data_IF_119554431238
#
_entry.id   IF_119554431238
#
_cell.length_a   1.000
_cell.length_b   1.000
_cell.length_c   1.000
_cell.angle_alpha   90.00
_cell.angle_beta   90.00
_cell.angle_gamma   90.00
#
_symmetry.space_group_name_H-M   'P 1'
#
loop_
_entity.id
_entity.type
_entity.pdbx_description
1 polymer ?
#
# COMPACT_ATOMS: atom_id res chain seq x y z
N UNK A 1 -26.60 -25.70 61.09
CA UNK A 1 -25.50 -24.39 60.38
C UNK A 1 -24.91 -25.15 58.47
N UNK A 2 -25.90 -24.47 57.98
CA UNK A 2 -25.83 -25.16 56.46
C UNK A 2 -25.09 -24.32 55.85
N UNK A 3 -24.13 -24.75 55.46
CA UNK A 3 -22.67 -24.35 54.58
C UNK A 3 -23.26 -23.89 53.20
N UNK A 4 -23.45 -22.84 52.61
CA UNK A 4 -23.15 -22.38 51.50
C UNK A 4 -22.60 -22.05 50.44
N UNK A 5 -21.37 -23.36 49.88
CA UNK A 5 -20.76 -23.35 49.15
C UNK A 5 -21.08 -22.43 47.58
N UNK A 6 -20.97 -21.60 47.70
CA UNK A 6 -20.87 -20.56 45.76
C UNK A 6 -19.89 -21.02 45.27
N UNK A 7 -20.57 -21.52 44.11
CA UNK A 7 -19.63 -21.80 43.25
C UNK A 7 -19.96 -20.69 42.59
N UNK A 8 -18.20 -20.16 42.20
CA UNK A 8 -18.26 -18.93 41.45
C UNK A 8 -17.77 -19.68 39.72
N UNK A 9 -18.84 -19.14 39.07
CA UNK A 9 -18.60 -19.87 37.06
C UNK A 9 -17.79 -18.67 36.51
N UNK A 10 -16.66 -19.17 36.49
CA UNK A 10 -15.68 -18.29 36.10
C UNK A 10 -15.89 -18.88 34.52
N UNK A 11 -16.57 -18.41 33.40
CA UNK A 11 -17.00 -18.72 31.97
C UNK A 11 -15.48 -17.65 30.95
N UNK A 12 -14.53 -17.85 30.52
CA UNK A 12 -14.27 -17.45 30.15
C UNK A 12 -14.64 -17.45 28.37
N UNK A 13 -14.39 -15.93 28.02
CA UNK A 13 -15.00 -15.73 26.40
C UNK A 13 -13.55 -16.24 25.97
N UNK A 14 -14.18 -17.17 24.88
CA UNK A 14 -12.65 -17.65 24.39
C UNK A 14 -12.88 -16.15 22.95
N UNK A 15 -12.06 -15.30 22.98
CA UNK A 15 -11.58 -14.11 21.99
C UNK A 15 -11.30 -15.24 20.84
N UNK A 16 -12.03 -15.41 19.78
CA UNK A 16 -11.02 -15.75 18.44
C UNK A 16 -10.37 -14.67 17.88
N UNK A 17 -9.06 -14.52 18.19
CA UNK A 17 -8.51 -13.08 17.07
C UNK A 17 -8.68 -13.55 15.71
N UNK A 18 -9.62 -14.48 15.28
CA UNK A 18 -9.24 -15.03 13.84
C UNK A 18 -10.70 -14.67 13.65
N UNK A 19 -11.44 -14.11 13.74
CA UNK A 19 -13.01 -13.88 12.89
C UNK A 19 -12.18 -13.53 11.16
N UNK A 20 -12.69 -14.39 10.69
CA UNK A 20 -12.73 -14.20 9.23
C UNK A 20 -13.76 -13.13 8.43
N UNK A 21 -14.39 -12.63 9.43
CA UNK A 21 -15.69 -12.18 8.99
C UNK A 21 -15.42 -10.65 8.69
N UNK A 22 -13.54 -10.20 8.64
CA UNK A 22 -13.41 -8.83 8.17
C UNK A 22 -12.29 -8.84 7.44
N UNK A 23 -12.34 -9.99 6.94
CA UNK A 23 -10.74 -9.98 5.54
C UNK A 23 -11.58 -9.32 4.43
N UNK A 24 -11.46 -8.12 4.23
CA UNK A 24 -11.86 -7.93 3.07
C UNK A 24 -11.09 -8.14 1.76
N UNK A 25 -11.52 -9.43 1.05
CA UNK A 25 -10.58 -9.69 -0.36
C UNK A 25 -10.95 -8.67 -1.57
N UNK A 26 -10.00 -8.69 -2.58
CA UNK A 26 -10.47 -7.73 -3.66
C UNK A 26 -11.42 -8.48 -4.33
N UNK A 27 -12.45 -8.16 -5.10
CA UNK A 27 -13.68 -8.89 -5.95
C UNK A 27 -13.68 -8.01 -6.98
N UNK A 28 -13.28 -8.64 -7.91
CA UNK A 28 -13.75 -8.60 -9.45
C UNK A 28 -15.49 -7.66 -9.79
N UNK A 29 -15.14 -6.33 -10.45
CA UNK A 29 -16.68 -6.13 -10.35
C UNK A 29 -17.49 -6.95 -11.26
N UNK A 30 -18.54 -6.94 -10.90
CA UNK A 30 -19.86 -7.99 -11.93
C UNK A 30 -20.77 -6.92 -12.25
N UNK A 31 -20.63 -5.78 -11.80
CA UNK A 31 -21.49 -4.31 -12.84
C UNK A 31 -20.98 -4.76 -14.13
N UNK A 32 -22.61 -4.69 -14.97
CA UNK A 32 -22.14 -4.29 -16.00
C UNK A 32 -21.79 -2.49 -16.62
N UNK A 33 -21.09 -2.99 -17.35
CA UNK A 33 -20.30 -1.54 -18.02
C UNK A 33 -18.71 -1.23 -17.28
N UNK A 34 -18.53 -1.95 -16.27
CA UNK A 34 -17.31 -1.19 -15.48
C UNK A 34 -16.24 -2.34 -16.14
N UNK A 35 -15.10 -1.73 -16.53
CA UNK A 35 -13.76 -2.15 -17.18
C UNK A 35 -13.09 -2.62 -16.15
N UNK A 36 -13.00 -2.39 -15.16
CA UNK A 36 -12.08 -3.00 -14.46
C UNK A 36 -12.50 -3.69 -12.74
N UNK A 37 -11.62 -4.31 -11.97
CA UNK A 37 -11.53 -5.08 -10.97
C UNK A 37 -11.25 -3.86 -9.71
N UNK A 38 -12.57 -3.96 -9.10
CA UNK A 38 -12.70 -3.69 -7.70
C UNK A 38 -11.95 -4.30 -7.17
N UNK A 39 -10.97 -3.44 -5.80
CA UNK A 39 -10.61 -3.85 -4.88
C UNK A 39 -11.31 -4.03 -3.70
N UNK A 40 -11.68 -4.72 -3.11
CA UNK A 40 -12.64 -4.92 -2.17
C UNK A 40 -13.88 -4.30 -2.09
N UNK A 41 -15.15 -4.33 -1.67
CA UNK A 41 -16.45 -3.98 -1.74
C UNK A 41 -16.32 -2.43 -1.91
N UNK A 42 -17.06 -1.66 -3.31
CA UNK A 42 -16.85 -0.45 -3.48
C UNK A 42 -15.31 -0.09 -3.59
N UNK A 43 -14.03 -0.35 -4.08
CA UNK A 43 -13.10 -0.55 -3.89
C UNK A 43 -12.07 -0.13 -2.58
N UNK A 44 -12.84 -0.32 -1.12
CA UNK A 44 -12.57 0.18 0.34
C UNK A 44 -11.05 -0.43 0.32
N UNK A 45 -10.36 -1.38 0.01
CA UNK A 45 -9.45 -2.57 0.76
C UNK A 45 -8.26 -1.63 0.45
N UNK A 46 -8.09 -0.65 0.10
CA UNK A 46 -6.77 0.29 0.11
C UNK A 46 -6.87 1.09 1.38
N UNK A 47 -7.62 1.53 1.38
CA UNK A 47 -8.33 2.45 2.48
C UNK A 47 -8.02 1.86 3.48
N UNK A 48 -8.77 0.74 3.77
CA UNK A 48 -8.76 0.05 5.19
C UNK A 48 -7.16 -0.26 5.29
N UNK A 49 -6.20 -0.85 4.39
CA UNK A 49 -4.75 -1.20 4.82
C UNK A 49 -4.37 0.32 4.99
N UNK A 50 -4.57 1.36 4.67
CA UNK A 50 -4.00 2.81 5.04
C UNK A 50 -4.37 2.50 6.25
N UNK A 51 -5.69 2.56 7.27
CA UNK A 51 -6.33 3.14 8.26
C UNK A 51 -5.80 1.87 9.27
N UNK A 52 -5.38 0.49 8.93
CA UNK A 52 -4.53 -0.29 9.53
C UNK A 52 -3.16 0.07 9.98
N UNK A 53 -2.93 0.54 8.61
CA UNK A 53 -1.08 0.78 9.35
C UNK A 53 -1.42 2.34 10.12
N UNK A 54 -2.27 3.42 10.30
CA UNK A 54 -1.82 4.13 11.02
C UNK A 54 -2.74 4.08 12.39
N UNK A 55 -3.94 3.07 12.30
CA UNK A 55 -3.77 2.59 13.50
C UNK A 55 -3.21 1.39 14.58
N UNK A 56 -2.34 0.69 13.95
CA UNK A 56 -1.57 -0.54 14.47
C UNK A 56 -0.24 0.14 14.54
N UNK A 57 0.22 0.38 15.81
CA UNK A 57 1.80 1.01 15.58
C UNK A 57 2.88 -0.43 15.26
N UNK A 58 2.41 -1.89 15.49
CA UNK A 58 3.40 -2.48 15.23
C UNK A 58 3.39 -2.92 13.57
N UNK A 59 2.71 -2.73 13.15
CA UNK A 59 2.15 -2.89 11.67
C UNK A 59 3.15 -1.67 10.93
N UNK A 60 3.13 -0.24 11.74
CA UNK A 60 3.40 0.74 10.94
C UNK A 60 4.93 0.76 11.11
N UNK A 61 5.23 0.10 12.66
CA UNK A 61 6.71 0.19 13.44
C UNK A 61 7.76 -0.87 12.20
N UNK A 62 6.97 -2.33 11.92
CA UNK A 62 7.67 -3.00 10.47
C UNK A 62 7.83 -2.45 8.93
N UNK A 63 6.27 -1.94 9.10
CA UNK A 63 6.65 -1.51 7.49
C UNK A 63 7.76 -0.07 6.87
N UNK A 64 7.20 0.92 8.44
CA UNK A 64 8.20 1.82 7.94
C UNK A 64 10.05 1.34 8.62
N UNK A 65 10.04 0.31 8.89
CA UNK A 65 11.28 -0.14 8.89
C UNK A 65 11.94 -0.75 7.59
N UNK A 66 10.68 -1.50 6.87
CA UNK A 66 11.41 -2.15 5.17
C UNK A 66 10.91 -0.94 4.35
N UNK A 67 10.47 0.17 4.63
CA UNK A 67 10.46 1.30 3.63
C UNK A 67 12.66 1.73 3.91
N UNK A 68 12.53 2.12 4.85
CA UNK A 68 13.91 2.67 5.48
C UNK A 68 15.21 2.06 4.86
N UNK A 69 15.32 0.30 5.34
CA UNK A 69 16.09 -0.61 4.82
C UNK A 69 15.88 -0.69 2.91
N UNK A 70 14.84 -0.64 2.20
CA UNK A 70 15.02 -0.39 0.83
C UNK A 70 15.12 0.96 0.22
N UNK A 71 15.09 2.08 0.57
CA UNK A 71 15.40 3.57 0.22
C UNK A 71 16.83 3.88 1.03
N UNK A 72 17.03 3.43 2.15
CA UNK A 72 18.19 3.83 2.30
C UNK A 72 18.78 5.37 2.87
N UNK A 73 19.72 5.51 3.03
CA UNK A 73 20.03 7.16 3.36
C UNK A 73 20.62 7.77 2.15
N UNK A 74 20.66 7.22 1.27
CA UNK A 74 21.62 8.15 -0.10
C UNK A 74 21.64 6.75 -1.20
N UNK A 75 20.79 7.58 -2.64
CA UNK A 75 21.31 6.76 -3.83
C UNK A 75 21.99 7.51 -4.66
N UNK A 76 22.93 6.57 -4.67
CA UNK A 76 24.45 7.24 -5.78
C UNK A 76 23.80 6.80 -7.14
N UNK A 77 23.70 8.36 -8.09
CA UNK A 77 23.20 7.84 -9.31
C UNK A 77 24.51 8.18 -9.91
N UNK A 78 24.69 7.40 -11.07
CA UNK A 78 25.80 7.69 -11.98
C UNK A 78 25.37 8.29 -12.71
N UNK A 79 25.24 9.32 -13.59
CA UNK A 79 25.10 10.53 -14.52
C UNK A 79 25.29 9.40 -16.04
N UNK A 80 23.67 8.90 -15.89
CA UNK A 80 23.10 8.14 -17.43
C UNK A 80 21.75 9.35 -17.33
N UNK A 81 22.42 10.21 -18.73
CA UNK A 81 21.04 11.24 -19.25
C UNK A 81 20.50 12.14 -18.15
N UNK A 82 19.42 12.93 -18.49
CA UNK A 82 19.15 14.23 -18.02
C UNK A 82 18.38 13.98 -16.83
N UNK A 83 18.58 13.61 -15.68
CA UNK A 83 18.79 13.34 -14.55
C UNK A 83 19.64 13.40 -13.03
N UNK A 84 20.17 14.69 -13.66
CA UNK A 84 21.95 14.71 -13.49
C UNK A 84 21.84 14.93 -11.97
N UNK A 85 20.78 15.56 -11.24
CA UNK A 85 20.58 16.21 -10.05
C UNK A 85 19.51 15.64 -9.14
N UNK A 86 19.35 14.28 -9.25
CA UNK A 86 18.61 13.95 -8.19
C UNK A 86 17.12 13.55 -8.38
N UNK A 87 16.60 15.30 -8.79
CA UNK A 87 15.54 15.15 -9.16
C UNK A 87 14.48 14.81 -10.28
N UNK A 88 13.51 14.31 -9.96
CA UNK A 88 13.08 13.31 -11.08
C UNK A 88 11.75 14.01 -11.82
N UNK A 89 11.27 15.01 -11.20
CA UNK A 89 10.65 16.08 -12.00
C UNK A 89 10.31 16.93 -11.32
N UNK A 90 9.49 18.08 -12.15
CA UNK A 90 9.36 19.58 -12.21
C UNK A 90 9.00 20.11 -10.74
N UNK A 91 8.56 19.19 -9.99
CA UNK A 91 7.77 19.62 -8.48
C UNK A 91 8.73 19.10 -7.56
N UNK A 92 10.58 19.15 -8.20
CA UNK A 92 11.23 18.76 -7.38
C UNK A 92 11.46 17.46 -6.60
N UNK A 93 10.85 17.10 -6.71
CA UNK A 93 11.14 15.38 -5.85
C UNK A 93 12.20 14.48 -6.74
N UNK A 94 12.75 14.24 -5.06
CA UNK A 94 14.01 13.47 -5.32
C UNK A 94 13.75 12.11 -5.58
N UNK A 95 14.85 11.55 -5.93
CA UNK A 95 15.13 10.06 -6.47
C UNK A 95 15.09 9.36 -4.86
N UNK A 96 15.36 9.60 -4.05
CA UNK A 96 15.14 9.09 -2.82
C UNK A 96 13.64 9.17 -2.03
N UNK A 97 13.13 10.29 -2.31
CA UNK A 97 11.72 9.90 -2.28
C UNK A 97 10.49 9.29 -2.64
N UNK A 98 11.19 9.57 -4.47
CA UNK A 98 10.38 8.37 -5.24
C UNK A 98 10.35 6.77 -4.45
N UNK A 99 11.51 6.38 -4.57
CA UNK A 99 11.83 5.13 -4.19
C UNK A 99 11.08 4.87 -2.54
N UNK A 100 10.75 5.90 -1.52
CA UNK A 100 10.53 5.50 -0.55
C UNK A 100 9.02 5.48 -0.64
N UNK A 101 8.21 6.12 -1.57
CA UNK A 101 7.10 6.12 -1.66
C UNK A 101 6.65 4.86 -2.45
N UNK A 102 7.39 4.30 -3.70
CA UNK A 102 7.42 2.79 -4.11
C UNK A 102 7.66 1.78 -3.34
N UNK A 103 8.26 2.18 -2.55
CA UNK A 103 8.47 0.71 -1.16
C UNK A 103 7.69 1.23 -0.52
N UNK A 104 6.91 2.32 0.59
CA UNK A 104 6.08 1.89 1.36
C UNK A 104 4.35 1.21 0.40
N UNK A 105 4.00 1.69 -0.99
CA UNK A 105 2.85 1.12 -1.56
C UNK A 105 3.15 -0.69 -2.23
N UNK A 106 4.39 -1.05 -2.41
CA UNK A 106 5.01 -2.13 -2.07
C UNK A 106 4.61 -2.86 -1.38
N UNK A 107 4.90 -2.37 0.33
CA UNK A 107 4.87 -3.01 1.14
C UNK A 107 3.75 -2.69 2.12
N UNK A 108 3.12 -2.19 1.62
CA UNK A 108 1.49 -1.76 2.51
C UNK A 108 0.41 -2.16 1.16
N UNK A 109 0.37 -2.05 0.20
CA UNK A 109 -0.50 -2.47 -0.90
C UNK A 109 -0.29 -3.81 -1.49
N UNK A 110 0.90 -4.16 -2.23
CA UNK A 110 1.40 -5.10 -2.35
C UNK A 110 1.66 -4.62 -4.55
N UNK A 111 1.74 -3.29 -4.49
CA UNK A 111 1.86 -2.81 -5.75
C UNK A 111 2.51 -1.77 -5.86
N UNK A 112 2.96 -1.63 -6.51
CA UNK A 112 3.56 0.65 -7.33
C UNK A 112 3.31 0.65 -8.53
N UNK A 113 2.88 2.06 -8.52
CA UNK A 113 2.95 2.66 -9.79
C UNK A 113 3.66 3.96 -9.99
N UNK A 114 4.25 4.28 -11.11
CA UNK A 114 4.99 5.03 -11.70
C UNK A 114 4.47 5.91 -12.81
N UNK A 115 4.71 6.84 -13.37
CA UNK A 115 3.92 7.57 -14.57
C UNK A 115 5.13 8.45 -15.09
N UNK A 116 5.68 8.30 -16.04
CA UNK A 116 6.95 8.41 -16.69
C UNK A 116 6.19 9.11 -18.00
N UNK A 117 6.98 10.39 -17.71
CA UNK A 117 6.58 11.89 -18.96
C UNK A 117 7.44 11.80 -19.89
N UNK A 118 7.92 11.33 -21.29
CA UNK A 118 8.77 11.34 -22.18
C UNK A 118 8.40 12.93 -23.10
N UNK A 119 10.07 13.15 -23.51
CA UNK A 119 10.03 14.23 -24.53
C UNK A 119 9.74 13.63 -25.62
N UNK A 120 9.70 15.25 -26.70
CA UNK A 120 9.33 15.03 -27.89
C UNK A 120 10.11 13.91 -28.88
N UNK A 121 11.83 13.55 -28.42
CA UNK A 121 12.13 12.75 -28.41
C UNK A 121 11.88 11.20 -28.13
N UNK A 122 10.84 10.91 -27.37
CA UNK A 122 10.84 9.65 -26.64
C UNK A 122 11.53 9.12 -25.35
N UNK A 123 12.38 10.40 -25.44
CA UNK A 123 13.10 9.72 -24.35
C UNK A 123 12.38 10.23 -22.58
N UNK A 124 12.67 9.53 -21.58
CA UNK A 124 12.14 9.71 -20.34
C UNK A 124 12.57 10.92 -20.08
N UNK A 125 11.74 12.29 -19.47
CA UNK A 125 11.73 13.72 -19.04
C UNK A 125 11.53 13.68 -17.91
N UNK A 126 10.27 13.30 -17.16
CA UNK A 126 10.13 13.19 -15.64
C UNK A 126 9.69 11.61 -15.38
N UNK A 127 9.92 11.52 -14.07
CA UNK A 127 8.95 10.45 -13.12
C UNK A 127 8.27 10.90 -11.91
N UNK A 128 6.97 10.38 -12.33
CA UNK A 128 6.39 11.03 -11.09
C UNK A 128 5.55 9.85 -10.34
N UNK A 129 5.98 9.61 -8.60
CA UNK A 129 4.96 9.01 -8.19
C UNK A 129 3.56 9.01 -8.47
N UNK A 130 2.57 7.88 -8.22
CA UNK A 130 1.50 7.69 -8.53
C UNK A 130 0.79 6.71 -7.10
N UNK A 131 -0.16 7.22 -6.68
CA UNK A 131 -0.38 6.10 -5.20
C UNK A 131 -1.30 5.46 -5.86
N UNK A 132 -0.94 4.26 -5.62
CA UNK A 132 -1.70 2.33 -5.97
C UNK A 132 -3.44 2.87 -5.35
N UNK A 133 -3.42 3.43 -4.15
CA UNK A 133 -4.81 2.98 -3.60
C UNK A 133 -5.64 3.79 -4.63
N UNK A 134 -5.42 4.62 -5.82
CA UNK A 134 -6.37 5.21 -7.04
C UNK A 134 -6.40 4.09 -8.35
N UNK A 135 -5.21 3.44 -8.12
CA UNK A 135 -5.20 2.73 -8.94
C UNK A 135 -5.87 1.27 -9.18
N UNK A 136 -6.32 1.08 -10.51
CA UNK A 136 -7.28 -0.14 -10.91
C UNK A 136 -6.60 -0.79 -12.11
N UNK A 137 -6.55 -2.40 -12.25
CA UNK A 137 -6.37 -2.99 -12.94
C UNK A 137 -7.68 -3.35 -14.29
N UNK A 138 -7.47 -3.12 -15.49
CA UNK A 138 -8.15 -3.21 -16.24
C UNK A 138 -8.31 -5.00 -16.78
N UNK A 139 -9.95 -5.28 -16.37
CA UNK A 139 -10.19 -6.78 -16.72
C UNK A 139 -9.80 -7.36 -17.96
N UNK A 140 -9.48 -7.10 -19.49
CA UNK A 140 -8.41 -7.76 -19.99
C UNK A 140 -6.91 -7.70 -19.62
N UNK A 141 -6.26 -7.59 -18.33
CA UNK A 141 -5.23 -7.77 -18.14
C UNK A 141 -4.13 -7.47 -19.24
N UNK A 142 -4.38 -6.30 -19.90
CA UNK A 142 -3.36 -5.51 -20.96
C UNK A 142 -2.63 -4.80 -20.05
N UNK A 143 -1.11 -5.22 -19.86
CA UNK A 143 -0.42 -4.55 -19.32
C UNK A 143 0.18 -3.64 -20.65
#
# INVERSE_FOLDING_TARGET
MSSIKSKANISFAAINPYSESNIVSPKESKCAGKEYVEWGDGNQYPFFLQELYDNVPTLKSIIDGCVDYVAGDAVTITPLGGFLNGVMNAKGDTIVEQVRNVAFDCFLAGGLALQVIRNGYGDPAEIHYVDVSFLRSNKENTV
#
